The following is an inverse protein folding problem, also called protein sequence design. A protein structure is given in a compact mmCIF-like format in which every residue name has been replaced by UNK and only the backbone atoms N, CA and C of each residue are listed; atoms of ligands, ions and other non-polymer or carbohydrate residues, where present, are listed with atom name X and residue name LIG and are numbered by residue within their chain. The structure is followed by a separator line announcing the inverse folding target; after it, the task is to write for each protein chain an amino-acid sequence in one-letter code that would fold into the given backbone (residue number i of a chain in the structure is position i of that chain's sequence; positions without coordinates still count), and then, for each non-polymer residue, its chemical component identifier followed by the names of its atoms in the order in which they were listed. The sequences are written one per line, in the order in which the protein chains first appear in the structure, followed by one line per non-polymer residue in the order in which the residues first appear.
data_IF_708907162134
#
_entry.id   IF_708907162134
#
_cell.length_a   1.000
_cell.length_b   1.000
_cell.length_c   1.000
_cell.angle_alpha   90.00
_cell.angle_beta   90.00
_cell.angle_gamma   90.00
#
_symmetry.space_group_name_H-M   'P 1'
#
loop_
_entity.id
_entity.type
_entity.pdbx_description
1 polymer ?
#
# COMPACT_ATOMS: atom_id res chain seq x y z
N UNK A 1 1.28 4.13 2.20
CA UNK A 1 1.55 3.27 2.66
C UNK A 1 0.30 3.25 3.56
N UNK A 2 -0.44 2.09 3.75
CA UNK A 2 -2.05 2.10 5.14
C UNK A 2 -1.92 0.61 5.03
N UNK A 3 -2.56 0.40 6.07
CA UNK A 3 -3.83 -0.62 6.51
C UNK A 3 -4.62 -0.54 6.98
N UNK A 4 -6.15 -1.66 7.34
CA UNK A 4 -7.14 -1.85 6.97
C UNK A 4 -7.43 -1.68 7.98
N UNK A 5 -7.04 -0.61 9.00
CA UNK A 5 -7.20 -0.90 10.46
C UNK A 5 -7.47 1.07 10.24
N UNK A 6 -8.97 1.07 11.42
CA UNK A 6 -9.46 2.23 11.90
C UNK A 6 -8.53 3.74 12.07
N UNK A 7 -7.31 3.26 12.18
CA UNK A 7 -6.00 4.29 12.66
C UNK A 7 -5.12 4.34 11.15
N UNK A 8 -5.15 3.03 10.61
CA UNK A 8 -4.46 3.35 9.36
C UNK A 8 -5.89 3.87 8.29
N UNK A 9 -6.69 3.95 8.36
CA UNK A 9 -7.91 4.85 7.85
C UNK A 9 -7.59 6.35 8.15
N UNK A 10 -7.96 6.77 8.94
CA UNK A 10 -8.11 8.31 9.61
C UNK A 10 -6.37 8.33 9.17
N UNK A 11 -4.98 7.70 9.43
CA UNK A 11 -3.77 8.35 8.46
C UNK A 11 -3.81 8.53 7.13
N UNK A 12 -4.65 7.63 6.44
CA UNK A 12 -4.85 7.99 5.69
C UNK A 12 -5.22 9.41 4.79
N UNK A 13 -6.25 9.63 5.07
CA UNK A 13 -7.13 10.74 5.59
C UNK A 13 -6.66 11.87 4.90
N UNK A 14 -5.71 12.06 6.13
CA UNK A 14 -4.77 13.21 6.69
C UNK A 14 -3.92 13.02 5.35
N UNK A 15 -2.86 12.27 5.20
CA UNK A 15 -2.41 12.22 4.12
C UNK A 15 -2.21 12.87 2.85
N UNK A 16 -4.12 12.22 2.28
CA UNK A 16 -4.60 12.60 0.95
C UNK A 16 -4.95 13.94 1.56
N UNK A 17 -5.24 14.54 2.23
CA UNK A 17 -5.79 15.94 2.50
C UNK A 17 -5.04 17.15 1.99
N UNK A 18 -3.41 16.55 2.95
CA UNK A 18 -2.14 17.29 2.54
C UNK A 18 -1.62 17.39 0.92
N UNK A 19 -1.95 16.13 0.69
CA UNK A 19 -1.21 15.95 -0.78
C UNK A 19 -2.23 16.47 -1.84
N UNK A 20 -3.15 16.60 -1.69
CA UNK A 20 -4.35 17.11 -2.75
C UNK A 20 -4.35 18.64 -2.27
N UNK A 21 -4.28 19.72 -1.50
CA UNK A 21 -3.84 20.79 -1.23
C UNK A 21 -2.27 21.22 -1.75
N UNK A 22 -0.81 20.35 -1.60
CA UNK A 22 -0.27 20.60 -2.50
C UNK A 22 -0.10 20.01 -4.22
N UNK A 23 -1.02 19.94 -4.43
CA UNK A 23 -1.43 19.48 -5.69
C UNK A 23 -0.41 18.01 -6.60
N UNK A 24 0.35 17.04 -5.24
CA UNK A 24 0.78 16.06 -5.71
C UNK A 24 0.47 14.95 -6.07
N UNK A 25 0.62 14.04 -6.98
CA UNK A 25 0.34 12.83 -7.79
C UNK A 25 0.63 12.03 -6.45
N UNK A 26 -0.33 11.01 -6.37
CA UNK A 26 -0.53 10.05 -5.10
C UNK A 26 -1.33 8.46 -5.44
N UNK A 27 -0.98 7.78 -5.17
CA UNK A 27 -1.67 6.29 -4.96
C UNK A 27 -1.58 5.52 -3.43
N UNK A 28 -2.08 4.61 -3.28
CA UNK A 28 -2.11 3.50 -2.48
C UNK A 28 -1.52 2.44 -2.22
N UNK A 29 -0.74 2.20 -0.89
CA UNK A 29 -0.51 0.58 -0.96
C UNK A 29 -1.12 0.17 0.21
N UNK A 30 -1.83 -0.93 -0.16
CA UNK A 30 -2.50 -1.46 1.17
C UNK A 30 -1.31 -2.66 1.83
N UNK A 31 -1.00 -2.37 3.11
CA UNK A 31 -0.17 -3.67 3.71
C UNK A 31 -1.25 -4.27 4.24
N UNK A 32 -1.23 -5.54 4.85
CA UNK A 32 -1.88 -6.81 5.19
C UNK A 32 -3.01 -6.73 5.02
N UNK A 33 -3.52 -6.26 3.59
CA UNK A 33 -4.45 -6.66 3.23
C UNK A 33 -5.89 -7.80 3.19
N UNK A 34 -5.75 -8.44 4.66
CA UNK A 34 -6.46 -9.41 4.62
C UNK A 34 -6.77 -9.26 6.24
N UNK A 35 -6.33 -8.21 7.18
CA UNK A 35 -7.05 -8.12 8.36
C UNK A 35 -8.25 -6.57 8.54
N UNK A 36 -8.68 -7.08 9.72
CA UNK A 36 -9.63 -5.73 9.30
C UNK A 36 -10.44 -5.67 8.58
N UNK A 37 -11.43 -4.14 8.16
CA UNK A 37 -12.46 -4.06 7.03
C UNK A 37 -11.59 -3.68 6.15
N UNK A 38 -13.05 -3.44 4.92
CA UNK A 38 -12.80 -3.08 3.63
C UNK A 38 -12.88 -1.35 3.78
N UNK A 39 -12.53 -0.78 4.47
CA UNK A 39 -13.25 0.75 4.61
C UNK A 39 -12.30 1.84 3.54
N UNK A 40 -10.46 0.63 3.65
CA UNK A 40 -9.96 1.58 3.37
C UNK A 40 -9.91 1.57 1.48
N UNK A 41 -10.32 0.50 1.55
CA UNK A 41 -11.01 0.21 -0.05
C UNK A 41 -11.96 1.05 -0.85
N UNK A 42 -13.07 1.09 0.64
CA UNK A 42 -14.01 1.90 0.08
C UNK A 42 -13.76 3.36 -0.12
N UNK A 43 -13.31 3.88 0.47
CA UNK A 43 -12.68 4.83 0.91
C UNK A 43 -11.68 5.17 -0.35
N UNK A 44 -10.72 4.76 -0.75
CA UNK A 44 -10.19 4.65 -2.51
C UNK A 44 -10.97 5.02 -2.96
N UNK A 45 -12.07 3.45 -3.24
CA UNK A 45 -12.78 3.81 -4.44
C UNK A 45 -13.49 5.11 -4.58
N UNK A 46 -14.30 5.43 -3.35
CA UNK A 46 -14.46 6.58 -2.86
C UNK A 46 -14.46 8.18 -3.32
N UNK A 47 -13.01 8.41 -3.39
CA UNK A 47 -12.17 9.27 -4.00
C UNK A 47 -10.95 9.26 -5.11
N UNK A 48 -12.04 8.32 -5.65
CA UNK A 48 -11.01 8.07 -7.25
C UNK A 48 -9.68 7.69 -6.89
N UNK A 49 -8.92 7.16 -5.77
CA UNK A 49 -7.95 6.74 -5.42
C UNK A 49 -7.10 5.72 -5.98
N UNK A 50 -5.42 5.89 -6.63
CA UNK A 50 -5.53 4.60 -7.29
C UNK A 50 -4.94 3.61 -5.99
N UNK A 51 -5.62 2.50 -6.27
CA UNK A 51 -4.70 1.47 -4.78
C UNK A 51 -3.88 0.26 -6.31
N UNK A 52 -2.44 0.47 -5.78
CA UNK A 52 -1.37 0.38 -6.89
C UNK A 52 -1.15 -1.01 -6.14
N UNK A 53 -1.01 -1.40 -5.06
CA UNK A 53 -0.77 -3.24 -4.45
C UNK A 53 -1.18 -3.03 -3.23
N UNK A 54 -1.62 -4.51 -2.79
CA UNK A 54 -2.37 -4.53 -1.83
C UNK A 54 -1.13 -6.22 -1.36
N UNK A 55 -1.01 -6.05 -0.22
CA UNK A 55 0.17 -7.32 0.55
C UNK A 55 -0.92 -7.77 1.68
N UNK A 56 -0.63 -9.08 1.43
CA UNK A 56 -1.45 -9.99 2.30
C UNK A 56 -0.15 -10.10 3.85
N UNK A 57 -1.36 -10.07 5.15
CA UNK A 57 -0.36 -10.73 6.40
C UNK A 57 0.60 -11.58 5.92
N UNK A 58 2.08 -11.68 5.87
CA UNK A 58 2.39 -13.08 6.11
C UNK A 58 3.50 -13.13 7.07
N UNK A 59 3.79 -13.93 7.78
CA UNK A 59 4.64 -14.36 8.98
C UNK A 59 6.16 -14.27 8.81
N UNK A 60 6.17 -15.19 7.40
CA UNK A 60 7.34 -15.18 6.36
C UNK A 60 8.29 -13.64 6.19
N UNK A 61 7.14 -13.00 5.67
CA UNK A 61 7.49 -11.58 5.23
C UNK A 61 7.97 -11.25 6.55
N UNK A 62 6.98 -10.89 7.71
CA UNK A 62 7.66 -10.08 9.21
C UNK A 62 9.00 -11.09 9.57
N UNK A 63 9.22 -12.30 9.64
CA UNK A 63 10.67 -12.82 9.92
C UNK A 63 11.62 -12.58 8.96
N UNK A 64 11.22 -12.21 7.90
CA UNK A 64 12.43 -11.92 6.98
C UNK A 64 13.05 -10.32 7.02
N UNK A 65 12.39 -9.48 7.56
CA UNK A 65 12.34 -8.30 7.50
C UNK A 65 12.92 -7.57 8.73
N UNK A 66 13.17 -8.52 9.74
CA UNK A 66 13.38 -8.48 11.19
C UNK A 66 14.79 -8.96 11.13
N UNK A 67 15.58 -9.84 10.05
CA UNK A 67 16.65 -10.21 9.75
C UNK A 67 17.59 -9.21 9.09
N UNK A 68 16.41 -8.07 8.60
CA UNK A 68 17.20 -7.43 7.35
C UNK A 68 17.29 -8.11 5.84
N UNK A 69 16.46 -9.13 6.02
CA UNK A 69 15.75 -10.02 4.27
C UNK A 69 14.89 -9.18 3.91
N UNK A 70 15.19 -8.90 2.27
CA UNK A 70 14.17 -8.17 1.48
C UNK A 70 13.10 -9.22 1.22
N UNK A 71 12.25 -9.25 0.96
CA UNK A 71 10.80 -10.42 0.99
C UNK A 71 11.47 -10.62 -0.66
N UNK A 72 11.57 -10.20 -1.51
CA UNK A 72 11.96 -10.64 -3.16
C UNK A 72 12.89 -11.96 -2.68
N UNK A 73 13.43 -11.64 -1.87
CA UNK A 73 14.91 -13.27 -1.57
C UNK A 73 13.94 -13.89 -1.02
N UNK A 74 13.02 -13.99 -0.19
CA UNK A 74 12.22 -15.01 0.60
C UNK A 74 10.69 -15.43 -0.49
N UNK A 75 10.38 -14.30 -1.36
CA UNK A 75 9.16 -15.10 -2.48
C UNK A 75 9.22 -14.30 -3.41
N UNK A 76 10.14 -14.74 -4.85
CA UNK A 76 10.73 -14.08 -5.71
C UNK A 76 9.11 -13.61 -6.62
N UNK A 77 7.85 -14.23 -6.54
CA UNK A 77 6.76 -13.42 -7.26
C UNK A 77 6.76 -11.72 -6.84
N UNK A 78 7.31 -11.39 -5.52
CA UNK A 78 7.26 -9.93 -5.21
C UNK A 78 8.33 -9.23 -6.24
N UNK A 79 8.85 -9.58 -7.02
CA UNK A 79 9.82 -9.15 -7.92
C UNK A 79 9.07 -8.22 -9.17
N UNK A 80 8.75 -8.91 -9.66
CA UNK A 80 7.65 -8.43 -10.42
C UNK A 80 6.07 -7.92 -10.11
N UNK A 81 5.39 -8.38 -8.70
CA UNK A 81 5.01 -6.55 -8.02
C UNK A 81 5.25 -6.12 -7.80
N UNK A 82 6.74 -5.73 -7.08
CA UNK A 82 7.21 -4.62 -7.21
C UNK A 82 7.68 -3.81 -8.98
N UNK A 83 8.08 -4.19 -9.84
CA UNK A 83 8.52 -3.83 -10.80
C UNK A 83 7.03 -3.10 -11.37
N UNK A 84 6.11 -3.66 -11.75
CA UNK A 84 4.27 -3.48 -11.83
C UNK A 84 4.02 -1.80 -10.58
N UNK A 85 4.29 -2.39 -9.93
CA UNK A 85 4.18 -1.33 -8.79
C UNK A 85 4.87 -0.11 -9.15
N UNK A 86 6.01 0.04 -9.77
CA UNK A 86 6.85 1.02 -10.14
C UNK A 86 6.23 1.50 -11.15
N UNK A 87 6.13 0.73 -12.27
CA UNK A 87 5.42 0.70 -13.25
C UNK A 87 4.02 1.88 -13.22
N UNK A 88 2.90 1.78 -12.40
CA UNK A 88 2.06 2.57 -12.10
C UNK A 88 2.68 3.87 -11.24
N UNK A 89 3.15 3.81 -10.65
CA UNK A 89 4.02 5.50 -10.23
C UNK A 89 4.44 6.31 -11.32
N UNK A 90 5.38 5.63 -11.89
CA UNK A 90 5.52 6.27 -13.05
C UNK A 90 4.86 6.86 -14.07
N UNK A 91 3.04 5.90 -13.95
CA UNK A 91 2.54 6.67 -15.28
C UNK A 91 1.52 7.73 -14.03
N UNK A 92 2.15 7.77 -13.01
CA UNK A 92 0.99 8.92 -12.33
C UNK A 92 1.53 10.45 -11.98
N UNK A 93 2.99 10.54 -12.02
CA UNK A 93 4.11 11.24 -12.37
C UNK A 93 4.13 11.72 -13.79
#
# INVERSE_FOLDING_TARGET
VTEPTPFGLHDLILAVEVLQKLKIPYGVVLNKCDIGDHKVEEYCKKNDIPLLLSIPLDRKIAVAYSKGIPIVKINSSYEQKFIQLFKKIVQII
#
